data_IF_565248556342
#
_entry.id   IF_565248556342
#
_cell.length_a   1.000
_cell.length_b   1.000
_cell.length_c   1.000
_cell.angle_alpha   90.00
_cell.angle_beta   90.00
_cell.angle_gamma   90.00
#
_symmetry.space_group_name_H-M   'P 1'
#
loop_
_entity.id
_entity.type
_entity.pdbx_description
1 polymer ?
#
# COMPACT_ATOMS: atom_id res chain seq x y z
N UNK A 1 11.84 -23.17 5.36
CA UNK A 1 11.40 -22.70 4.67
C UNK A 1 12.39 -21.10 4.74
N UNK A 2 12.60 -20.48 3.56
CA UNK A 2 13.67 -19.06 3.73
C UNK A 2 12.41 -18.32 4.10
N UNK A 3 12.46 -17.18 5.12
CA UNK A 3 11.55 -16.24 4.37
C UNK A 3 11.94 -15.11 3.67
N UNK A 4 10.97 -14.86 2.75
CA UNK A 4 11.13 -13.73 1.90
C UNK A 4 11.85 -12.34 2.35
N UNK A 5 12.44 -11.71 1.33
CA UNK A 5 12.59 -10.45 1.75
C UNK A 5 11.87 -9.30 1.91
N UNK A 6 12.34 -8.73 3.26
CA UNK A 6 11.23 -7.81 3.19
C UNK A 6 12.32 -6.07 3.42
N UNK A 7 11.15 -5.28 2.73
CA UNK A 7 11.29 -4.45 2.49
C UNK A 7 10.72 -3.28 2.44
N UNK A 8 11.14 -2.00 3.25
CA UNK A 8 10.81 -0.70 3.99
C UNK A 8 10.82 0.35 3.17
N UNK A 9 10.16 0.97 2.97
CA UNK A 9 10.48 2.65 2.23
C UNK A 9 9.08 3.75 2.46
N UNK A 10 9.53 4.63 1.74
CA UNK A 10 8.62 5.70 2.23
C UNK A 10 8.32 6.45 0.73
N UNK A 11 6.90 6.56 0.13
CA UNK A 11 6.54 7.11 -0.71
C UNK A 11 6.02 8.21 -1.64
N UNK A 12 6.55 8.98 -0.23
CA UNK A 12 6.40 10.43 -0.28
C UNK A 12 6.94 11.28 0.59
N UNK A 13 7.41 12.98 0.74
CA UNK A 13 7.73 13.33 1.47
C UNK A 13 7.62 14.80 1.41
N UNK A 14 7.37 15.71 2.55
CA UNK A 14 7.21 17.13 2.78
C UNK A 14 8.92 17.83 2.42
N UNK A 15 8.81 18.37 0.92
CA UNK A 15 10.00 18.90 0.79
C UNK A 15 9.60 20.61 0.49
N UNK A 16 11.21 21.04 0.52
CA UNK A 16 11.23 22.94 0.36
C UNK A 16 10.35 23.04 -0.72
N UNK A 17 10.07 22.34 -1.99
CA UNK A 17 8.91 22.79 -2.72
C UNK A 17 7.69 22.07 -3.01
N UNK A 18 7.20 21.53 -1.57
CA UNK A 18 6.07 20.97 -1.42
C UNK A 18 5.97 19.53 -1.15
N UNK A 19 4.99 18.73 -1.22
CA UNK A 19 5.08 17.38 -1.25
C UNK A 19 5.48 16.53 -2.76
N UNK A 20 6.17 15.45 -1.97
CA UNK A 20 6.77 14.85 -3.20
C UNK A 20 6.25 13.31 -3.29
N UNK A 21 5.87 12.86 -4.45
CA UNK A 21 4.99 11.62 -4.21
C UNK A 21 5.97 11.03 -5.47
N UNK A 22 5.62 9.43 -4.82
CA UNK A 22 6.60 8.23 -5.39
C UNK A 22 6.02 7.05 -5.81
N UNK A 23 4.61 7.09 -5.53
CA UNK A 23 3.32 6.77 -5.76
C UNK A 23 3.95 5.65 -7.63
N UNK A 24 4.00 6.50 -8.16
CA UNK A 24 4.24 5.72 -9.31
C UNK A 24 5.34 4.61 -10.07
N UNK A 25 5.93 5.01 -9.24
CA UNK A 25 7.52 4.07 -9.19
C UNK A 25 6.95 3.00 -8.62
N UNK A 26 6.34 2.70 -7.97
CA UNK A 26 6.14 1.59 -7.10
C UNK A 26 5.78 0.30 -8.08
N UNK A 27 4.70 0.26 -9.20
CA UNK A 27 4.13 -0.89 -9.67
C UNK A 27 3.15 0.08 -10.64
N UNK A 28 3.46 -0.19 -11.87
CA UNK A 28 3.21 0.30 -12.99
C UNK A 28 1.42 -0.54 -13.27
N UNK A 29 0.78 0.42 -13.63
CA UNK A 29 -0.31 -0.14 -14.17
C UNK A 29 -0.42 -1.27 -15.19
N UNK A 30 0.41 -0.97 -16.07
CA UNK A 30 0.66 -2.47 -17.30
C UNK A 30 1.39 -3.36 -16.58
N UNK A 31 1.99 -3.27 -15.79
CA UNK A 31 2.82 -4.32 -15.25
C UNK A 31 1.88 -5.12 -14.29
N UNK A 32 1.38 -4.22 -12.93
CA UNK A 32 0.45 -4.87 -11.95
C UNK A 32 -0.94 -6.24 -12.58
N UNK A 33 -0.67 -7.30 -11.78
CA UNK A 33 -1.74 -7.90 -11.63
C UNK A 33 -3.02 -8.01 -11.23
N UNK A 34 -2.75 -6.77 -9.84
CA UNK A 34 -3.82 -6.08 -8.99
C UNK A 34 -3.68 -5.08 -8.57
N UNK A 35 -4.41 -3.78 -8.47
CA UNK A 35 -4.06 -3.10 -8.01
C UNK A 35 -5.48 -2.91 -6.63
N UNK A 36 -5.44 -3.09 -5.35
CA UNK A 36 -6.30 -3.15 -4.89
C UNK A 36 -6.35 -1.69 -3.70
N UNK A 37 -7.13 -1.12 -3.89
CA UNK A 37 -7.36 0.26 -3.17
C UNK A 37 -7.88 0.28 -2.00
N UNK A 38 -7.93 0.26 -0.51
CA UNK A 38 -8.52 0.03 0.84
C UNK A 38 -8.90 0.98 0.94
N UNK A 39 -10.11 2.19 0.75
CA UNK A 39 -10.95 3.23 1.35
C UNK A 39 -11.18 2.69 2.97
N UNK A 40 -11.43 4.41 3.53
CA UNK A 40 -11.81 4.22 4.68
C UNK A 40 -11.79 5.60 5.05
N UNK A 41 -12.62 6.18 6.36
CA UNK A 41 -11.49 7.33 7.47
C UNK A 41 -10.76 6.54 8.34
N UNK A 42 -9.92 7.99 9.13
CA UNK A 42 -8.89 7.82 9.89
C UNK A 42 -9.49 7.24 10.92
N UNK A 43 -8.73 6.00 11.26
CA UNK A 43 -8.96 4.99 11.81
C UNK A 43 -9.93 3.65 12.03
N UNK A 44 -10.22 3.53 10.81
CA UNK A 44 -10.80 2.44 10.30
C UNK A 44 -9.83 1.34 10.36
N UNK A 45 -8.76 1.37 10.57
CA UNK A 45 -8.32 0.20 10.28
C UNK A 45 -7.04 0.07 9.20
N UNK A 46 -7.26 0.74 8.34
CA UNK A 46 -6.25 0.46 6.92
C UNK A 46 -5.11 0.09 7.38
N UNK A 47 -4.36 0.63 7.70
CA UNK A 47 -2.59 0.03 7.94
C UNK A 47 -2.73 -1.08 8.64
N UNK A 48 -3.58 -1.13 9.57
CA UNK A 48 -3.46 -2.79 10.46
C UNK A 48 -3.74 -3.81 9.05
N UNK A 49 -4.89 -3.67 8.73
CA UNK A 49 -5.30 -4.75 7.55
C UNK A 49 -4.11 -4.78 6.16
N UNK A 50 -3.68 -3.94 5.87
CA UNK A 50 -2.87 -4.04 4.95
C UNK A 50 -1.14 -4.88 5.39
N UNK A 51 -0.77 -4.35 6.79
CA UNK A 51 0.15 -5.29 7.43
C UNK A 51 -0.31 -6.92 7.87
N UNK A 52 -1.79 -6.83 7.91
CA UNK A 52 -1.85 -7.90 8.32
C UNK A 52 -1.81 -9.09 7.12
N UNK A 53 -2.21 -8.55 5.89
CA UNK A 53 -1.84 -9.27 4.32
C UNK A 53 -0.07 -9.44 4.10
N UNK A 54 0.25 -8.11 4.28
CA UNK A 54 2.20 -8.73 3.94
C UNK A 54 2.40 -9.36 4.91
N UNK A 55 2.05 -9.58 6.57
CA UNK A 55 2.71 -10.28 7.29
C UNK A 55 2.48 -11.95 6.74
N UNK A 56 1.31 -11.88 6.15
CA UNK A 56 0.98 -13.62 6.25
C UNK A 56 1.44 -13.91 4.81
N UNK A 57 1.78 -12.66 3.40
CA UNK A 57 2.75 -13.16 3.22
C UNK A 57 3.59 -13.54 2.91
N UNK A 58 4.63 -12.71 3.89
CA UNK A 58 6.04 -12.99 4.46
C UNK A 58 5.76 -14.64 4.36
N UNK A 59 4.80 -15.38 5.19
CA UNK A 59 4.61 -16.04 6.26
C UNK A 59 4.73 -17.66 5.57
N UNK A 60 4.07 -17.36 4.19
CA UNK A 60 3.97 -17.85 2.67
C UNK A 60 5.82 -17.81 2.04
N UNK A 61 6.42 -17.22 2.29
CA UNK A 61 7.90 -16.92 1.64
C UNK A 61 7.35 -16.15 0.72
N UNK A 62 6.95 -14.97 0.50
CA UNK A 62 6.76 -14.31 -0.35
C UNK A 62 7.81 -12.62 -0.35
N UNK A 63 8.77 -12.07 -0.85
CA UNK A 63 8.91 -10.88 -0.77
C UNK A 63 8.44 -9.97 -0.19
N UNK A 64 8.20 -9.02 0.37
CA UNK A 64 7.43 -8.05 0.82
C UNK A 64 7.77 -6.70 0.60
N UNK A 65 6.86 -5.61 0.51
CA UNK A 65 7.82 -4.10 0.53
C UNK A 65 6.66 -3.56 1.00
N UNK A 66 6.75 -2.56 1.87
CA UNK A 66 6.31 -1.96 3.15
C UNK A 66 6.12 -0.78 2.73
N UNK A 67 4.87 0.51 2.82
CA UNK A 67 4.98 1.89 1.98
C UNK A 67 4.50 2.34 2.90
N UNK A 68 5.71 2.92 3.75
CA UNK A 68 4.84 4.22 5.34
C UNK A 68 4.31 5.30 4.90
N UNK A 69 3.37 5.76 5.93
CA UNK A 69 3.01 7.06 5.55
C UNK A 69 3.80 7.99 6.45
N UNK A 70 4.08 9.22 4.91
CA UNK A 70 5.30 10.10 5.59
C UNK A 70 4.46 10.68 7.00
N UNK A 71 3.42 10.60 7.20
CA UNK A 71 2.47 11.84 7.86
C UNK A 71 2.58 10.71 9.74
N UNK A 72 2.48 9.50 9.28
CA UNK A 72 2.04 8.68 10.34
C UNK A 72 3.22 7.60 10.54
N UNK A 73 4.43 7.69 11.41
CA UNK A 73 5.23 6.59 11.13
C UNK A 73 5.27 5.21 11.56
N UNK A 74 3.76 4.94 12.72
CA UNK A 74 3.79 3.55 12.42
C UNK A 74 2.23 3.23 11.90
N UNK A 75 1.92 4.38 10.64
CA UNK A 75 0.89 3.34 9.31
C UNK A 75 1.99 3.64 8.25
N UNK A 76 0.51 2.46 7.31
CA UNK A 76 1.75 2.18 6.08
C UNK A 76 0.41 2.81 5.17
N UNK A 77 0.78 3.03 4.06
CA UNK A 77 -0.25 3.60 3.12
C UNK A 77 -0.10 2.25 1.81
N UNK A 78 0.79 1.13 1.57
CA UNK A 78 0.81 0.53 0.64
C UNK A 78 2.12 -0.69 1.01
N UNK A 79 1.51 -1.98 0.46
CA UNK A 79 2.09 -2.68 0.41
C UNK A 79 2.06 -3.57 -0.96
N UNK A 80 3.35 -4.04 -1.36
CA UNK A 80 3.51 -4.78 -2.63
C UNK A 80 4.35 -5.92 -2.66
N UNK A 81 3.54 -7.30 -3.13
CA UNK A 81 4.31 -8.47 -3.32
C UNK A 81 4.33 -8.48 -4.66
N UNK A 82 6.14 -8.37 -5.02
CA UNK A 82 6.29 -8.24 -6.58
C UNK A 82 6.54 -9.44 -6.93
N UNK A 83 6.21 -10.50 -6.51
CA UNK A 83 6.62 -12.09 -7.37
C UNK A 83 5.23 -12.47 -8.12
N UNK A 84 3.51 -11.78 -7.48
CA UNK A 84 2.47 -12.21 -7.86
C UNK A 84 2.00 -10.61 -8.57
N UNK A 85 2.96 -9.36 -8.46
CA UNK A 85 2.80 -7.89 -9.16
C UNK A 85 1.42 -7.58 -8.62
N UNK A 86 1.12 -7.77 -7.09
CA UNK A 86 0.01 -6.71 -6.01
C UNK A 86 0.74 -5.95 -5.50
N UNK A 87 -0.36 -4.85 -5.64
CA UNK A 87 -0.08 -3.76 -4.68
C UNK A 87 -1.97 -3.72 -4.18
N UNK A 88 -1.65 -3.56 -2.97
CA UNK A 88 -2.29 -2.82 -2.19
C UNK A 88 -2.10 -1.60 -1.41
N UNK A 89 -3.23 -0.43 -1.68
CA UNK A 89 -2.76 0.86 -1.54
C UNK A 89 -3.63 1.71 -0.43
N UNK A 90 -3.62 2.89 -0.29
CA UNK A 90 -4.29 3.30 0.84
C UNK A 90 -5.09 4.63 -0.18
N UNK A 91 -6.51 4.17 -0.56
CA UNK A 91 -7.55 5.07 -1.07
C UNK A 91 -7.79 6.21 -0.78
N UNK A 92 -7.64 6.80 0.65
CA UNK A 92 -7.81 7.94 1.34
C UNK A 92 -7.95 8.81 0.34
N UNK A 93 -8.67 10.32 0.57
CA UNK A 93 -8.70 11.14 -0.35
C UNK A 93 -7.56 12.24 0.59
N UNK A 94 -6.52 12.52 0.21
CA UNK A 94 -6.13 13.56 -1.10
C UNK A 94 -5.84 12.98 -2.55
N UNK A 95 -5.23 11.47 -2.31
CA UNK A 95 -4.98 10.66 -3.25
C UNK A 95 -6.13 10.68 -4.35
N UNK A 96 -5.65 11.39 -6.16
CA UNK A 96 -6.61 11.35 -6.74
C UNK A 96 -5.90 10.40 -7.71
N UNK A 97 -5.35 8.92 -6.96
CA UNK A 97 -4.77 7.62 -7.34
C UNK A 97 -5.91 6.53 -7.62
N UNK A 98 -7.33 6.91 -7.01
CA UNK A 98 -7.97 5.86 -7.32
C UNK A 98 -9.18 5.67 -8.62
N UNK A 99 -8.05 6.36 -9.97
CA UNK A 99 -8.53 6.24 -11.49
C UNK A 99 -7.94 5.20 -11.80
N UNK A 100 -7.51 4.31 -10.90
CA UNK A 100 -6.28 3.28 -11.58
C UNK A 100 -6.84 1.75 -11.21
N UNK A 101 -7.59 2.08 -9.79
CA UNK A 101 -7.55 0.99 -9.19
C UNK A 101 -8.40 -0.33 -9.78
N UNK A 102 -8.12 -1.37 -9.94
CA UNK A 102 -8.90 -2.58 -10.15
C UNK A 102 -10.14 -3.07 -9.49
N UNK A 103 -9.85 -2.83 -8.04
CA UNK A 103 -10.75 -2.83 -7.07
C UNK A 103 -10.73 -2.00 -5.78
N UNK A 104 -11.74 -1.51 -5.26
CA UNK A 104 -11.68 -1.20 -4.85
C UNK A 104 -12.76 -1.57 -3.12
N UNK A 105 -12.03 -1.40 -2.00
CA UNK A 105 -12.30 -2.02 -1.32
C UNK A 105 -12.61 -0.91 0.15
N UNK A 106 -13.91 -0.93 0.32
CA UNK A 106 -14.14 0.35 1.30
C UNK A 106 -14.44 -0.27 3.26
N UNK A 107 -13.47 -0.40 4.01
CA UNK A 107 -13.98 -0.82 5.34
C UNK A 107 -14.79 0.28 5.92
N UNK A 108 -15.07 1.07 5.61
CA UNK A 108 -16.60 1.79 6.39
C UNK A 108 -17.95 0.95 6.06
N UNK A 109 -17.83 0.33 5.17
CA UNK A 109 -19.21 0.05 4.48
C UNK A 109 -19.35 -1.74 4.48
N UNK A 110 -18.10 -2.35 5.57
CA UNK A 110 -18.23 -3.57 5.97
C UNK A 110 -18.85 -4.23 7.20
N UNK A 111 -19.28 -3.14 8.04
CA UNK A 111 -19.83 -3.27 9.16
C UNK A 111 -21.36 -2.39 8.67
#
# INVERSE_FOLDING_TARGET
>A
MSKGKIRHMFLGGNTSQGFFSYYDYILSQEEATRIICIKGGPGVGKSTFMKKIGKEMEDRGYDVEYMHCSSDNNSIDGVVIPAIKVALLDGTAPHEEVSYAQYLFDLQEVW
#
